data_IF_989094763580
#
_entry.id   IF_989094763580
#
_cell.length_a   1.000
_cell.length_b   1.000
_cell.length_c   1.000
_cell.angle_alpha   90.00
_cell.angle_beta   90.00
_cell.angle_gamma   90.00
#
_symmetry.space_group_name_H-M   'P 1'
#
loop_
_entity.id
_entity.type
_entity.pdbx_description
1 polymer ?
#
# COMPACT_ATOMS: atom_id res chain seq x y z
N UNK A 1 0.84 9.61 7.24
CA UNK A 1 0.82 9.80 5.95
C UNK A 1 -0.64 10.18 5.82
N UNK A 2 -1.12 11.10 4.63
CA UNK A 2 -2.37 10.99 4.24
C UNK A 2 -2.80 9.93 2.88
N UNK A 3 -3.56 9.51 2.53
CA UNK A 3 -3.81 8.53 1.51
C UNK A 3 -2.61 9.15 -0.12
N UNK A 4 -2.96 10.62 -0.16
CA UNK A 4 -2.57 11.52 -1.38
C UNK A 4 -0.58 11.54 -1.14
N UNK A 5 -0.08 11.35 -0.07
CA UNK A 5 0.80 11.90 0.62
C UNK A 5 1.61 10.07 -0.19
N UNK A 6 1.16 9.62 0.99
CA UNK A 6 1.62 7.81 0.74
C UNK A 6 1.63 7.71 -0.82
N UNK A 7 1.06 7.71 -1.44
CA UNK A 7 0.91 7.65 -3.08
C UNK A 7 2.30 8.38 -4.03
N UNK A 8 2.08 9.71 -3.44
CA UNK A 8 2.77 10.23 -3.87
C UNK A 8 4.46 10.20 -3.77
N UNK A 9 4.94 9.45 -1.96
CA UNK A 9 5.56 9.13 -1.57
C UNK A 9 6.14 7.46 -2.39
N UNK A 10 5.16 6.79 -2.72
CA UNK A 10 5.65 5.48 -3.03
C UNK A 10 5.80 5.37 -4.51
N UNK A 11 5.27 6.52 -5.23
CA UNK A 11 5.87 6.78 -6.84
C UNK A 11 7.15 7.13 -6.45
N UNK A 12 7.97 7.76 -5.97
CA UNK A 12 8.95 7.82 -6.05
C UNK A 12 9.61 8.45 -7.40
N UNK A 13 8.87 9.96 -7.72
CA UNK A 13 8.77 10.74 -8.62
C UNK A 13 8.44 10.15 -10.29
N UNK A 14 8.42 9.10 -10.71
CA UNK A 14 8.03 7.81 -11.32
C UNK A 14 6.71 8.20 -12.03
N UNK A 15 6.58 8.99 -13.47
CA UNK A 15 5.11 8.73 -14.01
C UNK A 15 4.55 7.75 -14.18
N UNK A 16 3.33 7.37 -13.93
CA UNK A 16 2.10 6.50 -14.65
C UNK A 16 3.12 5.36 -14.44
N UNK A 17 3.89 5.46 -13.30
CA UNK A 17 4.28 3.61 -12.77
C UNK A 17 3.22 2.69 -12.25
N UNK A 18 3.26 1.34 -12.37
CA UNK A 18 2.02 0.17 -11.41
C UNK A 18 2.67 0.23 -10.04
N UNK A 19 3.62 0.69 -9.85
CA UNK A 19 4.90 -0.22 -8.60
C UNK A 19 5.74 0.92 -8.13
N UNK A 20 6.17 1.03 -7.08
CA UNK A 20 7.28 1.70 -6.82
C UNK A 20 8.85 1.54 -7.37
N UNK A 21 8.99 0.90 -8.24
CA UNK A 21 9.86 0.75 -8.71
C UNK A 21 9.87 0.85 -10.40
N UNK A 22 8.84 0.94 -10.80
CA UNK A 22 8.25 1.34 -12.40
C UNK A 22 7.34 0.14 -12.65
N UNK A 23 7.56 0.07 -14.27
CA UNK A 23 6.28 -1.30 -14.64
C UNK A 23 7.37 -2.70 -14.94
N UNK A 24 8.42 -2.60 -14.34
CA UNK A 24 8.74 -4.13 -14.52
C UNK A 24 8.04 -5.15 -13.78
N UNK A 25 8.23 -6.17 -13.82
CA UNK A 25 7.29 -7.30 -13.29
C UNK A 25 7.48 -7.36 -11.94
N UNK A 26 6.92 -7.53 -10.86
CA UNK A 26 7.57 -8.27 -9.45
C UNK A 26 8.36 -9.29 -9.27
N UNK A 27 8.34 -10.27 -10.39
CA UNK A 27 8.66 -11.70 -10.20
C UNK A 27 10.00 -11.45 -11.43
N UNK A 28 10.03 -10.18 -12.20
CA UNK A 28 11.53 -10.55 -13.01
C UNK A 28 12.64 -9.78 -12.41
N UNK A 29 13.68 -10.72 -12.26
CA UNK A 29 15.09 -10.70 -12.00
C UNK A 29 15.08 -10.91 -10.28
N UNK A 30 15.47 -9.93 -9.53
CA UNK A 30 15.97 -9.93 -8.12
C UNK A 30 14.45 -9.45 -7.59
N UNK A 31 14.58 -10.14 -6.42
CA UNK A 31 12.91 -10.08 -5.75
C UNK A 31 12.73 -8.64 -5.32
N UNK A 32 11.76 -7.65 -5.54
CA UNK A 32 11.42 -5.72 -5.54
C UNK A 32 10.84 -5.63 -4.08
N UNK A 33 10.28 -6.73 -3.64
CA UNK A 33 9.57 -6.24 -2.16
C UNK A 33 8.50 -7.83 -1.97
N UNK A 34 8.99 -7.58 -0.81
CA UNK A 34 8.10 -8.99 0.16
C UNK A 34 6.80 -9.32 -0.18
N UNK A 35 6.93 -10.21 -0.87
CA UNK A 35 5.17 -10.77 -1.05
C UNK A 35 5.26 -12.33 -1.19
N UNK A 36 3.91 -13.08 -1.20
CA UNK A 36 3.76 -14.34 -1.21
C UNK A 36 4.08 -14.79 -2.22
N UNK A 37 5.30 -15.74 -2.50
CA UNK A 37 5.62 -16.67 -3.74
C UNK A 37 5.22 -18.12 -3.68
N UNK A 38 4.48 -18.61 -5.03
CA UNK A 38 4.09 -19.91 -4.98
C UNK A 38 2.09 -20.17 -4.81
N UNK A 39 2.09 -20.96 -4.40
CA UNK A 39 0.95 -21.31 -4.11
C UNK A 39 0.42 -20.78 -2.53
N UNK A 40 -0.53 -20.13 -2.89
CA UNK A 40 -1.04 -19.38 -1.50
C UNK A 40 -2.27 -20.31 -0.97
N UNK A 41 -2.73 -20.42 -0.13
CA UNK A 41 -2.11 -20.30 1.32
C UNK A 41 -1.50 -21.41 1.76
N UNK A 42 -1.08 -22.46 0.85
CA UNK A 42 -0.20 -23.88 1.17
C UNK A 42 1.51 -23.82 0.77
N UNK A 43 1.86 -22.81 0.29
CA UNK A 43 3.39 -22.82 -0.07
C UNK A 43 4.16 -21.36 -0.50
N UNK A 44 4.31 -21.01 0.18
CA UNK A 44 5.25 -19.74 0.19
C UNK A 44 6.84 -20.12 -0.19
N UNK A 45 7.49 -19.83 -2.01
CA UNK A 45 8.82 -20.25 -2.47
C UNK A 45 10.16 -19.64 -1.85
N UNK A 46 9.73 -18.48 -1.08
CA UNK A 46 10.80 -17.59 -0.40
C UNK A 46 11.58 -17.41 -0.89
N UNK A 47 11.34 -16.78 -2.19
CA UNK A 47 12.54 -16.60 -3.46
C UNK A 47 12.93 -15.16 -3.32
N UNK A 48 12.00 -14.19 -2.14
CA UNK A 48 12.59 -13.34 -1.85
C UNK A 48 13.22 -12.71 -0.81
N UNK A 49 13.39 -14.19 0.46
CA UNK A 49 14.15 -14.67 1.13
C UNK A 49 13.63 -14.35 2.58
N UNK A 50 11.89 -14.52 2.62
CA UNK A 50 11.24 -14.00 4.14
C UNK A 50 10.14 -14.81 3.68
N UNK A 51 9.47 -15.64 4.72
CA UNK A 51 8.68 -16.47 5.07
C UNK A 51 7.51 -15.47 5.44
N UNK A 52 8.07 -14.56 6.14
CA UNK A 52 7.01 -13.56 6.68
C UNK A 52 7.57 -11.81 6.63
N UNK A 53 7.64 -11.00 7.53
CA UNK A 53 8.30 -9.77 7.56
C UNK A 53 9.65 -9.92 7.43
N UNK A 54 10.03 -9.06 6.28
CA UNK A 54 11.59 -8.51 6.35
C UNK A 54 11.88 -7.69 6.77
N UNK A 55 13.32 -7.83 7.58
CA UNK A 55 13.66 -6.41 7.75
C UNK A 55 13.01 -5.25 6.89
N UNK A 56 13.36 -3.80 7.71
CA UNK A 56 13.44 -2.21 7.26
C UNK A 56 14.52 -2.36 5.83
N UNK A 57 14.27 -1.69 4.71
CA UNK A 57 15.10 -1.54 4.02
C UNK A 57 15.57 -3.32 3.37
N UNK A 58 15.53 -3.67 3.23
CA UNK A 58 15.83 -4.93 2.61
C UNK A 58 15.97 -5.36 1.55
N UNK A 59 15.04 -4.24 0.79
CA UNK A 59 14.49 -3.85 -0.72
C UNK A 59 15.31 -2.19 -1.05
N UNK A 60 15.62 -2.03 -2.62
CA UNK A 60 15.54 -1.04 -3.15
C UNK A 60 14.98 0.20 -3.01
N UNK A 61 15.33 1.17 -2.65
CA UNK A 61 14.75 2.65 -2.60
C UNK A 61 14.17 3.06 -3.73
N UNK A 62 13.18 3.70 -3.44
CA UNK A 62 12.44 4.25 -4.39
C UNK A 62 12.94 5.56 -5.29
N UNK A 63 12.75 6.45 -5.93
CA UNK A 63 13.74 7.53 -6.58
C UNK A 63 13.31 8.74 -5.61
N UNK A 64 12.96 8.38 -4.18
CA UNK A 64 12.80 9.45 -3.29
C UNK A 64 13.64 8.80 -2.07
N UNK A 65 13.93 7.64 -2.29
CA UNK A 65 14.97 6.97 -1.24
C UNK A 65 14.03 6.60 -0.34
N UNK A 66 13.13 6.06 -0.78
CA UNK A 66 11.86 5.69 0.39
C UNK A 66 11.87 4.04 0.29
N UNK A 67 12.01 3.31 1.26
CA UNK A 67 11.93 1.66 1.34
C UNK A 67 10.63 0.97 1.36
N UNK A 68 10.84 -0.72 1.32
CA UNK A 68 9.52 -1.03 1.82
C UNK A 68 8.08 -0.53 1.28
N UNK A 69 7.95 0.67 0.09
CA UNK A 69 6.73 1.05 -0.63
C UNK A 69 5.92 0.24 -0.92
N UNK A 70 6.25 -1.32 -1.09
CA UNK A 70 5.57 -2.54 -1.50
C UNK A 70 5.54 -4.00 -0.49
N UNK A 71 4.74 -4.06 -0.43
CA UNK A 71 5.05 -5.26 0.07
C UNK A 71 5.17 -5.55 1.56
N UNK A 72 5.75 -6.46 2.28
CA UNK A 72 6.04 -6.23 3.51
C UNK A 72 4.83 -6.01 4.62
N UNK A 73 4.53 -4.66 4.93
CA UNK A 73 3.39 -4.97 5.62
C UNK A 73 2.14 -4.25 4.69
N UNK A 74 0.85 -4.08 5.56
CA UNK A 74 -0.06 -2.81 4.89
C UNK A 74 -0.09 -1.28 5.86
N UNK A 75 0.41 -0.21 5.15
CA UNK A 75 0.47 0.92 6.15
C UNK A 75 -0.75 1.63 5.98
N UNK A 76 -1.11 1.98 7.20
CA UNK A 76 -2.13 2.87 7.53
C UNK A 76 -2.26 4.28 7.05
N UNK A 77 -2.72 4.57 6.65
CA UNK A 77 -3.10 6.06 6.15
C UNK A 77 -4.18 7.03 7.27
N UNK A 78 -4.02 8.25 7.21
CA UNK A 78 -4.60 8.99 8.41
C UNK A 78 -6.23 9.06 7.51
N UNK A 79 -6.72 9.05 6.44
CA UNK A 79 -7.78 9.10 5.81
C UNK A 79 -8.59 7.63 6.40
N UNK A 80 -10.29 8.29 6.34
CA UNK A 80 -11.20 7.20 6.08
C UNK A 80 -11.19 7.06 5.20
N UNK A 81 -11.70 5.51 4.98
CA UNK A 81 -12.30 5.07 3.88
C UNK A 81 -13.54 5.49 3.17
N UNK A 82 -13.48 6.06 2.49
CA UNK A 82 -14.56 6.01 1.62
C UNK A 82 -14.76 5.77 0.09
N UNK A 83 -15.73 4.59 -0.65
CA UNK A 83 -15.17 4.14 -1.97
C UNK A 83 -15.15 4.92 -2.93
N UNK A 84 -16.32 5.88 -3.14
CA UNK A 84 -16.35 6.74 -4.05
C UNK A 84 -15.68 8.13 -4.02
N UNK A 85 -14.88 8.61 -2.94
CA UNK A 85 -13.77 10.12 -2.11
C UNK A 85 -13.23 10.30 -3.82
N UNK A 86 -12.86 9.26 -4.44
CA UNK A 86 -11.94 10.01 -5.43
C UNK A 86 -13.02 10.26 -6.65
N UNK A 87 -14.05 9.92 -6.79
CA UNK A 87 -15.03 9.98 -7.88
C UNK A 87 -15.47 11.19 -7.16
N UNK A 88 -16.14 11.69 -6.15
CA UNK A 88 -16.45 13.14 -5.60
C UNK A 88 -15.54 14.15 -5.81
N UNK A 89 -13.92 13.81 -6.09
CA UNK A 89 -13.18 15.14 -6.90
C UNK A 89 -13.36 15.63 -8.12
N UNK A 90 -13.89 14.79 -8.80
CA UNK A 90 -14.39 15.29 -10.27
C UNK A 90 -13.24 15.12 -11.47
N UNK A 91 -11.96 14.33 -11.04
CA UNK A 91 -10.63 14.54 -11.94
C UNK A 91 -10.56 15.87 -11.29
N UNK A 92 -10.83 17.27 -10.36
CA UNK A 92 -10.23 18.05 -10.49
C UNK A 92 -8.84 18.38 -9.37
N UNK A 93 -7.91 18.93 -9.60
CA UNK A 93 -6.84 19.26 -8.65
C UNK A 93 -6.93 19.52 -7.30
N UNK A 94 -6.46 18.78 -6.34
CA UNK A 94 -7.46 18.99 -5.23
C UNK A 94 -5.75 19.37 -4.30
N UNK A 95 -5.92 20.51 -3.71
CA UNK A 95 -4.56 20.65 -2.90
C UNK A 95 -4.76 20.00 -1.20
N UNK A 96 -3.79 19.68 -1.33
CA UNK A 96 -3.89 18.86 -0.03
C UNK A 96 -4.83 18.44 0.54
N UNK A 97 -5.13 17.31 -0.30
CA UNK A 97 -6.32 16.10 -0.03
C UNK A 97 -6.30 15.40 1.51
N UNK A 98 -7.68 15.65 2.36
CA UNK A 98 -7.08 15.08 3.74
C UNK A 98 -8.43 13.60 3.89
N UNK A 99 -8.59 13.53 3.13
CA UNK A 99 -9.19 12.17 2.53
C UNK A 99 -10.61 12.80 2.93
N UNK A 100 -12.15 12.07 3.24
CA UNK A 100 -13.49 12.34 3.62
C UNK A 100 -13.47 12.36 5.09
N UNK A 101 -14.68 13.03 5.04
CA UNK A 101 -15.31 13.07 6.19
C UNK A 101 -15.88 12.43 7.17
N UNK A 102 -16.37 11.38 6.49
CA UNK A 102 -16.84 10.04 6.82
C UNK A 102 -16.53 8.44 5.89
N UNK A 103 -16.75 7.51 6.53
CA UNK A 103 -16.22 6.27 6.45
C UNK A 103 -17.43 5.68 5.60
N UNK A 104 -16.70 5.12 4.55
CA UNK A 104 -17.95 4.28 3.67
C UNK A 104 -17.15 3.20 2.69
N UNK A 105 -17.98 2.38 2.92
CA UNK A 105 -17.72 0.62 2.25
C UNK A 105 -19.25 -0.10 2.08
N UNK A 106 -19.97 0.12 0.85
CA UNK A 106 -21.08 -0.97 0.68
C UNK A 106 -21.15 -1.93 0.99
N UNK A 107 -19.65 -2.57 1.56
CA UNK A 107 -19.93 -4.01 1.92
C UNK A 107 -20.23 -4.08 3.38
N UNK A 108 -19.74 -2.98 4.02
CA UNK A 108 -19.90 -3.18 5.42
C UNK A 108 -20.23 -1.48 5.92
N UNK A 109 -21.53 -1.37 5.47
CA UNK A 109 -21.61 0.26 5.48
C UNK A 109 -21.46 1.35 6.68
N UNK A 110 -21.75 0.42 8.24
CA UNK A 110 -21.78 0.76 9.18
C UNK A 110 -20.75 0.86 9.71
N UNK A 111 -19.59 0.26 9.47
CA UNK A 111 -18.39 0.27 10.07
C UNK A 111 -17.64 1.47 9.71
N UNK A 112 -16.38 1.56 10.56
CA UNK A 112 -15.98 3.08 10.60
C UNK A 112 -14.09 2.01 9.80
N UNK A 113 -14.05 2.64 9.05
CA UNK A 113 -13.01 1.96 8.03
C UNK A 113 -11.47 2.99 7.90
N UNK A 114 -10.42 3.06 7.95
CA UNK A 114 -9.82 3.82 7.24
C UNK A 114 -8.63 3.11 6.56
N UNK A 115 -7.88 3.84 5.48
CA UNK A 115 -7.36 3.35 4.07
C UNK A 115 -5.74 2.54 4.77
N UNK A 116 -5.43 1.67 3.74
CA UNK A 116 -4.69 1.01 4.18
C UNK A 116 -3.77 0.88 2.91
N UNK A 117 -2.29 0.49 2.29
CA UNK A 117 -1.98 0.96 1.57
C UNK A 117 -0.26 0.25 1.28
N UNK A 118 -0.05 -0.13 0.07
CA UNK A 118 1.58 -1.01 -0.09
C UNK A 118 1.37 -2.51 -0.15
N UNK A 119 0.04 -2.81 0.06
CA UNK A 119 0.26 -4.48 0.47
C UNK A 119 1.42 -5.14 1.68
N UNK A 120 1.20 -6.23 1.47
CA UNK A 120 2.17 -7.24 2.64
C UNK A 120 2.50 -8.54 1.85
N UNK A 121 3.46 -9.01 2.73
CA UNK A 121 4.05 -10.40 2.74
C UNK A 121 3.15 -11.39 2.03
N UNK A 122 1.83 -11.55 2.71
CA UNK A 122 0.83 -12.24 2.43
C UNK A 122 0.10 -11.86 0.97
N UNK A 123 0.40 -10.66 0.45
CA UNK A 123 0.04 -10.78 -1.12
C UNK A 123 0.55 -11.18 -2.06
N UNK A 124 -0.30 -12.08 -3.31
CA UNK A 124 -0.32 -12.61 -4.26
C UNK A 124 -0.95 -12.03 -5.32
N UNK A 125 -0.61 -12.29 -6.45
CA UNK A 125 -1.34 -11.72 -7.86
C UNK A 125 -2.68 -12.35 -8.47
N UNK A 126 -2.89 -13.26 -7.59
CA UNK A 126 -4.03 -14.35 -8.15
C UNK A 126 -5.41 -13.90 -7.17
N UNK A 127 -5.33 -13.02 -6.04
CA UNK A 127 -6.24 -12.83 -5.06
C UNK A 127 -5.78 -10.89 -4.96
N UNK A 128 -4.77 -10.69 -4.74
CA UNK A 128 -3.98 -9.05 -3.84
C UNK A 128 -3.31 -8.84 -4.87
N UNK A 129 -3.42 -7.70 -5.37
CA UNK A 129 -2.46 -7.03 -5.69
C UNK A 129 -2.25 -5.08 -5.21
N UNK A 130 -2.26 -5.85 -4.04
CA UNK A 130 -1.88 -4.46 -3.31
C UNK A 130 -0.48 -3.58 -3.11
N UNK A 131 0.14 -4.11 -3.25
CA UNK A 131 1.86 -3.41 -4.02
C UNK A 131 1.90 -3.12 -5.19
N UNK A 132 0.61 -2.55 -5.69
CA UNK A 132 0.86 -1.43 -6.96
C UNK A 132 0.16 -0.15 -6.14
N UNK A 133 0.68 1.07 -6.79
CA UNK A 133 0.51 2.58 -6.32
C UNK A 133 -0.75 2.99 -5.70
N UNK A 134 -1.53 2.42 -6.74
CA UNK A 134 -3.33 2.91 -6.62
C UNK A 134 -4.00 1.68 -6.20
N UNK A 135 -3.45 0.89 -5.95
CA UNK A 135 -4.16 -0.21 -5.10
C UNK A 135 -4.53 0.33 -3.62
N UNK A 136 -5.71 0.20 -3.13
CA UNK A 136 -6.57 1.00 -1.56
C UNK A 136 -6.89 -0.32 -1.31
N UNK A 137 -6.82 -0.64 0.44
CA UNK A 137 -7.21 -1.34 1.11
C UNK A 137 -7.72 -0.90 2.00
N UNK A 138 -9.01 -1.27 3.04
CA UNK A 138 -9.60 -0.69 3.98
C UNK A 138 -9.67 -2.04 5.35
N UNK A 139 -9.35 -1.15 6.50
CA UNK A 139 -10.01 -2.36 7.65
C UNK A 139 -10.20 -1.19 8.77
N UNK A 140 -10.60 -2.01 9.66
CA UNK A 140 -11.30 -0.91 11.22
C UNK A 140 -10.22 -0.81 11.71
N UNK A 141 -9.72 0.31 12.31
CA UNK A 141 -8.92 0.70 13.28
C UNK A 141 -8.90 -0.26 14.48
N UNK A 142 -9.49 -0.55 14.94
CA UNK A 142 -9.29 -1.67 16.15
C UNK A 142 -8.91 -2.99 15.48
N UNK A 143 -8.45 -3.66 14.72
CA UNK A 143 -8.17 -4.63 13.91
C UNK A 143 -6.64 -4.89 14.10
N UNK A 144 -6.24 -5.87 14.67
CA UNK A 144 -5.08 -5.87 14.86
C UNK A 144 -4.77 -7.61 14.13
N UNK A 145 -3.30 -6.60 13.42
CA UNK A 145 -2.65 -7.80 12.34
C UNK A 145 -1.10 -7.97 12.05
N UNK A 146 -0.27 -9.32 11.99
CA UNK A 146 0.46 -9.34 11.31
C UNK A 146 1.10 -8.53 10.46
N UNK A 147 0.29 -8.45 9.93
CA UNK A 147 0.95 -7.82 8.06
C UNK A 147 0.28 -6.58 8.24
N UNK A 148 0.19 -5.82 9.12
CA UNK A 148 -0.03 -4.47 9.11
C UNK A 148 0.30 -3.22 10.25
N UNK A 149 1.38 -1.85 9.28
CA UNK A 149 2.23 -1.61 10.43
C UNK A 149 1.56 0.31 9.82
N UNK A 150 2.79 0.81 9.47
CA UNK A 150 2.31 2.46 9.80
C UNK A 150 3.80 2.65 9.09
N UNK A 151 4.05 4.71 8.72
CA UNK A 151 5.07 5.40 8.20
C UNK A 151 4.48 6.40 9.29
N UNK A 152 5.77 6.78 9.73
CA UNK A 152 5.32 8.39 10.24
C UNK A 152 5.93 9.53 8.81
N UNK A 153 4.92 11.07 9.09
CA UNK A 153 5.56 11.91 8.43
C UNK A 153 5.98 13.18 9.05
N UNK A 154 6.47 14.11 9.11
CA UNK A 154 6.99 15.23 9.97
C UNK A 154 6.36 16.71 8.78
N UNK A 155 5.61 17.33 8.71
CA UNK A 155 5.98 18.52 8.23
C UNK A 155 6.79 19.12 8.53
N UNK A 156 7.18 19.94 7.70
CA UNK A 156 8.54 21.12 7.77
C UNK A 156 7.83 22.60 7.83
N UNK A 157 8.48 23.13 8.56
CA UNK A 157 7.66 24.41 8.80
C UNK A 157 8.16 25.30 7.10
#
# INVERSE_FOLDING_TARGET
PTEAEWEYASRGGLKDAVYAWGNEDLRSGKPKANTWEGAFPYRNDQNDGFYTTAPVQSYQANGYGLHDMAGNVWEWCADLYHEDYYKTLGGKTTLNPQGPESSYDSNEPFALKRVSRGGSFLCHDSYCSGYRNSMRMKTTPDTGSMHTGFRTVVSVP
#
